data_IF_219808185202
#
_entry.id   IF_219808185202
#
_cell.length_a   1.000
_cell.length_b   1.000
_cell.length_c   1.000
_cell.angle_alpha   90.00
_cell.angle_beta   90.00
_cell.angle_gamma   90.00
#
_symmetry.space_group_name_H-M   'P 1'
#
loop_
_entity.id
_entity.type
_entity.pdbx_description
1 polymer ?
#
# COMPACT_ATOMS: atom_id res chain seq x y z
N UNK A 1 -7.43 14.44 16.19
CA UNK A 1 -6.06 15.62 15.34
C UNK A 1 -5.07 15.02 15.69
N UNK A 2 -4.18 14.42 14.77
CA UNK A 2 -2.78 13.61 14.83
C UNK A 2 -1.90 14.48 16.20
N UNK A 3 -1.18 14.13 16.76
CA UNK A 3 -0.12 14.91 18.19
C UNK A 3 1.05 15.53 16.62
N UNK A 4 1.26 14.89 15.55
CA UNK A 4 2.28 15.59 14.66
C UNK A 4 1.99 16.60 13.82
N UNK A 5 0.99 17.09 14.19
CA UNK A 5 0.65 18.33 13.26
C UNK A 5 0.58 19.60 14.34
N UNK A 6 0.86 19.38 15.65
CA UNK A 6 0.67 20.31 17.04
C UNK A 6 2.04 20.95 16.76
N UNK A 7 1.85 21.86 16.15
CA UNK A 7 3.02 23.34 15.94
C UNK A 7 3.53 22.86 14.47
N UNK A 8 3.13 23.02 13.75
CA UNK A 8 3.34 22.77 12.27
C UNK A 8 2.23 23.72 11.69
N UNK A 9 2.94 24.60 11.39
CA UNK A 9 2.70 25.90 11.25
C UNK A 9 1.85 26.05 9.60
N UNK A 10 0.72 25.23 9.41
CA UNK A 10 0.25 24.88 7.63
C UNK A 10 0.04 25.97 7.03
N UNK A 11 -0.25 27.49 7.64
CA UNK A 11 -0.22 28.53 6.98
C UNK A 11 1.01 28.67 6.10
N UNK A 12 2.02 28.23 6.57
CA UNK A 12 3.50 28.63 5.83
C UNK A 12 3.28 27.95 3.89
N UNK A 13 2.59 27.03 3.98
CA UNK A 13 2.57 26.26 3.02
C UNK A 13 1.37 26.46 2.29
N UNK A 14 0.85 27.23 2.44
CA UNK A 14 -0.70 28.75 2.15
C UNK A 14 0.47 29.50 1.35
N UNK A 15 0.39 29.77 -0.28
CA UNK A 15 1.46 30.89 -0.84
C UNK A 15 0.12 31.63 -1.14
N UNK A 16 0.84 32.62 -1.30
CA UNK A 16 -0.34 34.05 -1.87
C UNK A 16 -0.75 33.24 -2.83
N UNK A 17 -2.18 33.79 -3.12
CA UNK A 17 -2.81 33.68 -4.35
C UNK A 17 -2.59 34.89 -5.77
N UNK A 18 -1.33 35.14 -5.78
CA UNK A 18 -0.75 35.52 -6.49
C UNK A 18 -1.02 35.09 -7.87
N UNK A 19 -0.50 35.86 -9.24
CA UNK A 19 -0.04 35.42 -10.62
C UNK A 19 1.75 34.84 -10.34
N UNK A 20 2.53 35.54 -9.93
CA UNK A 20 3.72 35.80 -9.77
C UNK A 20 4.51 34.11 -9.41
N UNK A 21 3.35 33.38 -8.24
CA UNK A 21 3.60 32.27 -7.83
C UNK A 21 3.13 31.15 -8.69
N UNK A 22 1.84 31.09 -9.42
CA UNK A 22 1.71 30.03 -10.88
C UNK A 22 2.75 30.27 -11.88
N UNK A 23 3.17 31.12 -12.18
CA UNK A 23 3.93 31.39 -13.37
C UNK A 23 5.37 30.93 -12.81
N UNK A 24 6.07 31.10 -11.61
CA UNK A 24 6.77 30.11 -11.09
C UNK A 24 6.83 28.98 -11.35
N UNK A 25 5.87 28.22 -10.61
CA UNK A 25 5.24 26.97 -10.74
C UNK A 25 5.14 26.05 -12.49
N UNK A 26 4.49 27.24 -12.50
CA UNK A 26 4.67 26.93 -14.59
C UNK A 26 5.99 26.75 -15.27
N UNK A 27 7.05 28.07 -14.73
CA UNK A 27 8.34 28.14 -15.67
C UNK A 27 9.07 27.08 -14.92
N UNK A 28 9.03 26.32 -13.99
CA UNK A 28 9.73 25.27 -13.71
C UNK A 28 9.27 24.06 -14.17
N UNK A 29 7.87 23.59 -13.76
CA UNK A 29 7.15 22.30 -14.66
C UNK A 29 7.79 22.12 -16.11
N UNK A 30 8.02 23.40 -16.63
CA UNK A 30 8.73 23.08 -18.28
C UNK A 30 10.29 22.79 -18.29
N UNK A 31 11.10 22.87 -17.47
CA UNK A 31 12.03 22.92 -17.28
C UNK A 31 12.16 20.74 -16.83
N UNK A 32 11.18 20.76 -16.28
CA UNK A 32 11.18 18.98 -15.66
C UNK A 32 10.29 18.20 -16.43
N UNK A 33 10.54 16.98 -16.39
CA UNK A 33 9.50 15.80 -16.97
C UNK A 33 8.47 15.34 -16.42
N UNK A 34 8.01 14.49 -17.08
CA UNK A 34 6.65 13.65 -16.15
C UNK A 34 6.40 13.05 -15.36
N UNK A 35 7.46 12.51 -15.20
CA UNK A 35 8.01 11.74 -13.48
C UNK A 35 7.99 13.23 -11.97
N UNK A 36 8.97 14.15 -12.61
CA UNK A 36 8.66 15.24 -11.66
C UNK A 36 7.50 15.57 -11.83
N UNK A 37 6.54 16.08 -12.83
CA UNK A 37 5.17 16.42 -12.87
C UNK A 37 4.59 15.95 -11.62
N UNK A 38 4.51 14.36 -11.54
CA UNK A 38 3.94 13.21 -10.87
C UNK A 38 4.42 13.25 -9.28
N UNK A 39 5.71 14.09 -8.92
CA UNK A 39 5.70 13.95 -7.51
C UNK A 39 5.32 15.70 -6.61
N UNK A 40 5.27 15.96 -8.04
CA UNK A 40 4.63 17.85 -7.82
C UNK A 40 3.38 17.71 -7.27
N UNK A 41 2.38 16.64 -8.45
CA UNK A 41 0.80 16.09 -7.84
C UNK A 41 1.27 15.64 -6.79
N UNK A 42 1.90 14.80 -6.31
CA UNK A 42 1.68 14.08 -5.10
C UNK A 42 1.98 15.06 -3.60
N UNK A 43 3.07 16.05 -3.90
CA UNK A 43 2.83 17.05 -2.82
C UNK A 43 2.26 18.58 -2.69
N UNK A 44 1.54 18.63 -4.06
CA UNK A 44 0.63 19.68 -3.98
C UNK A 44 -0.16 19.99 -2.89
N UNK A 45 -0.18 21.41 -2.08
CA UNK A 45 -1.32 21.96 -1.22
C UNK A 45 -2.35 22.20 -2.05
N UNK A 46 -3.62 21.85 -1.64
CA UNK A 46 -5.24 21.40 -2.28
C UNK A 46 -5.81 23.32 -1.85
N UNK A 47 -4.81 23.69 -1.12
CA UNK A 47 -5.82 25.47 -0.72
C UNK A 47 -4.65 26.11 -1.75
N UNK A 48 -3.81 25.71 -2.25
CA UNK A 48 -3.30 26.81 -3.69
C UNK A 48 -3.50 26.86 -4.76
N UNK A 49 -3.85 27.53 -5.88
CA UNK A 49 -4.40 27.92 -6.81
C UNK A 49 -3.96 26.81 -7.76
N UNK A 50 -4.88 26.23 -8.61
CA UNK A 50 -5.08 24.76 -9.09
C UNK A 50 -4.23 24.79 -10.60
N UNK A 51 -4.14 25.80 -10.90
CA UNK A 51 -3.28 26.98 -12.15
C UNK A 51 -2.35 26.04 -12.66
N UNK A 52 -1.16 25.12 -11.74
CA UNK A 52 -0.41 24.43 -12.00
C UNK A 52 -0.64 23.23 -12.43
N UNK A 53 -1.49 22.70 -11.88
CA UNK A 53 -2.19 21.41 -11.60
C UNK A 53 -2.63 20.77 -13.24
N UNK A 54 -3.73 21.72 -13.41
CA UNK A 54 -4.60 21.82 -14.79
C UNK A 54 -3.66 21.80 -15.72
N UNK A 55 -1.91 22.85 -15.60
CA UNK A 55 -1.53 22.74 -16.85
C UNK A 55 -0.53 21.53 -17.03
N UNK A 56 -0.51 20.47 -15.65
CA UNK A 56 0.04 18.97 -16.11
C UNK A 56 -0.99 18.43 -16.86
N UNK A 57 -2.08 18.28 -16.35
CA UNK A 57 -2.96 16.97 -16.91
C UNK A 57 -3.18 17.60 -18.68
N UNK A 58 -3.18 18.61 -18.49
CA UNK A 58 -3.09 19.04 -20.80
C UNK A 58 -1.91 18.79 -21.11
N UNK A 59 -0.97 18.40 -20.97
CA UNK A 59 0.17 18.04 -21.02
C UNK A 59 0.32 16.62 -22.22
N UNK A 60 0.51 16.54 -22.93
CA UNK A 60 0.40 15.36 -23.77
C UNK A 60 1.21 14.25 -23.43
N UNK A 61 2.63 14.66 -22.77
CA UNK A 61 3.29 13.75 -21.72
C UNK A 61 2.68 13.24 -20.20
N UNK A 62 1.99 13.89 -20.34
CA UNK A 62 1.25 13.75 -18.85
C UNK A 62 0.60 12.55 -18.91
N UNK A 63 1.47 11.17 -17.72
CA UNK A 63 1.05 9.69 -17.67
C UNK A 63 -0.18 9.72 -17.10
N UNK A 64 -1.24 8.79 -16.89
CA UNK A 64 -2.28 8.67 -16.64
C UNK A 64 -2.36 8.37 -15.67
N UNK A 65 -1.61 8.01 -14.83
CA UNK A 65 -1.16 7.65 -13.68
C UNK A 65 -1.24 8.89 -12.80
N UNK A 66 -0.46 10.30 -13.31
CA UNK A 66 -0.61 11.80 -13.07
C UNK A 66 -1.99 12.27 -13.03
N UNK A 67 -2.84 11.65 -14.05
CA UNK A 67 -3.74 12.34 -13.95
C UNK A 67 -5.02 11.49 -13.13
N UNK A 68 -4.39 10.06 -13.06
CA UNK A 68 -5.72 9.23 -11.91
C UNK A 68 -5.59 9.97 -10.31
N UNK A 69 -3.94 10.03 -10.19
CA UNK A 69 -3.49 10.56 -9.06
C UNK A 69 -4.34 12.34 -8.66
N UNK A 70 -4.37 13.20 -9.72
CA UNK A 70 -5.10 14.44 -9.28
C UNK A 70 -6.58 14.27 -9.48
N UNK A 71 -7.25 13.16 -10.38
CA UNK A 71 -8.44 13.37 -10.25
C UNK A 71 -9.31 12.91 -9.30
N UNK A 72 -8.41 11.70 -8.63
CA UNK A 72 -9.34 11.02 -7.48
C UNK A 72 -8.97 12.06 -5.74
N UNK A 73 -7.69 12.89 -6.18
CA UNK A 73 -7.48 13.14 -4.95
C UNK A 73 -8.66 14.93 -4.87
N UNK A 74 -9.27 15.07 -6.16
CA UNK A 74 -9.87 16.17 -6.62
C UNK A 74 -11.43 15.83 -5.90
N UNK A 75 -12.04 14.67 -5.24
CA UNK A 75 -13.09 14.14 -4.91
C UNK A 75 -14.30 14.42 -6.03
N UNK A 76 -13.92 13.57 -7.30
CA UNK A 76 -14.59 13.60 -8.57
C UNK A 76 -15.95 13.39 -7.99
N UNK A 77 -16.59 12.62 -7.11
CA UNK A 77 -18.07 11.73 -6.86
C UNK A 77 -19.35 12.25 -7.78
N UNK A 78 -19.33 13.71 -6.42
CA UNK A 78 -20.49 14.29 -7.15
C UNK A 78 -20.31 14.84 -8.03
N UNK A 79 -19.12 15.46 -8.86
CA UNK A 79 -19.17 15.89 -9.93
C UNK A 79 -19.59 15.50 -11.24
N UNK A 80 -19.35 14.40 -11.07
CA UNK A 80 -19.34 12.82 -12.18
C UNK A 80 -21.28 12.75 -12.20
N UNK A 81 -21.64 13.00 -11.07
CA UNK A 81 -22.97 12.81 -10.89
C UNK A 81 -23.93 13.54 -11.43
N UNK A 82 -23.25 14.98 -11.33
CA UNK A 82 -24.28 15.93 -12.25
C UNK A 82 -23.45 15.87 -13.61
N UNK A 83 -22.47 15.83 -13.81
CA UNK A 83 -22.00 15.47 -15.31
C UNK A 83 -23.00 14.42 -15.72
N UNK A 84 -23.29 13.42 -15.66
CA UNK A 84 -24.15 12.40 -15.89
C UNK A 84 -25.67 12.52 -15.47
N UNK A 85 -26.18 13.48 -15.30
CA UNK A 85 -27.77 13.61 -15.00
C UNK A 85 -27.54 15.31 -16.25
N UNK A 86 -26.19 15.74 -16.84
CA UNK A 86 -26.42 17.03 -17.51
C UNK A 86 -26.55 18.28 -16.62
N UNK A 87 -26.36 18.12 -15.51
CA UNK A 87 -26.13 19.74 -14.90
C UNK A 87 -24.88 20.28 -14.87
N UNK A 88 -25.32 21.54 -14.19
CA UNK A 88 -24.14 22.10 -14.46
C UNK A 88 -23.31 21.46 -12.55
N UNK A 89 -21.89 21.54 -13.12
CA UNK A 89 -21.28 20.87 -11.93
C UNK A 89 -21.54 22.50 -10.79
N UNK A 90 -21.22 22.56 -9.82
CA UNK A 90 -21.13 23.70 -8.64
C UNK A 90 -19.95 24.49 -8.85
N UNK A 91 -19.81 25.33 -8.50
CA UNK A 91 -18.39 26.46 -8.66
C UNK A 91 -17.24 26.13 -7.72
N UNK A 92 -17.16 24.81 -7.70
CA UNK A 92 -15.69 24.51 -7.26
C UNK A 92 -14.20 24.49 -8.08
N UNK A 93 -13.16 25.01 -7.67
CA UNK A 93 -12.08 25.21 -8.43
C UNK A 93 -11.98 23.71 -8.89
N UNK A 94 -11.63 22.65 -8.03
CA UNK A 94 -11.04 21.70 -9.13
C UNK A 94 -12.03 20.92 -10.38
N UNK A 95 -13.89 21.47 -10.53
CA UNK A 95 -14.67 21.33 -11.41
C UNK A 95 -13.99 21.06 -12.52
N UNK A 96 -13.29 22.29 -13.34
CA UNK A 96 -12.63 21.90 -14.31
C UNK A 96 -11.70 21.54 -14.93
N UNK A 97 -10.57 21.05 -13.90
CA UNK A 97 -9.84 19.96 -13.43
C UNK A 97 -10.21 18.59 -13.98
N UNK A 98 -11.20 18.08 -12.95
CA UNK A 98 -11.98 16.77 -13.01
C UNK A 98 -13.05 16.41 -14.20
N UNK A 99 -13.32 17.91 -14.65
CA UNK A 99 -14.13 17.34 -16.42
C UNK A 99 -12.75 17.32 -17.62
N UNK A 100 -11.75 18.06 -17.39
CA UNK A 100 -10.80 18.16 -18.15
C UNK A 100 -10.34 16.71 -18.22
N UNK A 101 -9.75 16.36 -17.24
CA UNK A 101 -9.20 14.72 -16.99
C UNK A 101 -10.28 13.58 -17.80
N UNK A 102 -11.49 13.76 -17.34
CA UNK A 102 -12.40 12.93 -17.70
C UNK A 102 -12.63 12.85 -18.89
N UNK A 103 -12.74 13.74 -19.59
CA UNK A 103 -12.64 13.99 -20.98
C UNK A 103 -11.66 13.48 -21.71
N UNK A 104 -10.37 13.92 -21.16
CA UNK A 104 -9.49 13.25 -21.82
C UNK A 104 -8.71 11.65 -21.84
N UNK A 105 -9.15 11.13 -20.57
CA UNK A 105 -9.55 9.90 -20.81
C UNK A 105 -10.34 9.27 -21.56
N UNK A 106 -11.86 9.83 -22.31
CA UNK A 106 -12.41 9.55 -22.90
C UNK A 106 -11.96 9.17 -24.04
N UNK A 107 -11.23 10.58 -24.39
CA UNK A 107 -10.61 10.25 -26.14
C UNK A 107 -9.16 9.81 -25.76
N UNK A 108 -8.53 9.00 -25.09
CA UNK A 108 -7.33 8.55 -24.92
C UNK A 108 -6.36 9.23 -24.75
N UNK A 109 -6.70 10.43 -25.12
CA UNK A 109 -5.47 11.39 -24.87
C UNK A 109 -4.27 10.94 -24.14
N UNK A 110 -4.39 10.66 -22.97
CA UNK A 110 -2.92 9.82 -22.06
C UNK A 110 -2.71 8.96 -22.38
N UNK A 111 -1.44 9.12 -23.42
CA UNK A 111 -0.73 7.82 -24.24
C UNK A 111 0.16 6.78 -23.11
N UNK A 112 1.06 7.93 -22.27
CA UNK A 112 1.91 7.59 -21.45
C UNK A 112 1.64 6.57 -20.06
N UNK A 113 1.94 5.85 -19.70
CA UNK A 113 1.55 4.93 -18.42
C UNK A 113 3.07 4.10 -18.10
N UNK A 114 4.02 4.79 -17.84
CA UNK A 114 5.18 4.20 -17.03
C UNK A 114 5.22 4.78 -15.76
N UNK A 115 4.25 5.21 -15.19
CA UNK A 115 4.02 5.42 -13.80
C UNK A 115 3.16 4.24 -13.15
N UNK A 116 3.09 4.09 -11.83
CA UNK A 116 2.16 3.00 -11.09
C UNK A 116 1.43 3.87 -10.83
N UNK A 117 -0.03 3.31 -10.57
CA UNK A 117 -1.54 3.73 -10.20
C UNK A 117 -1.68 2.49 -9.61
N UNK A 118 -2.65 2.59 -8.26
CA UNK A 118 -3.20 1.46 -7.59
C UNK A 118 -4.46 1.97 -6.62
N UNK A 119 -5.57 2.01 -7.15
CA UNK A 119 -6.45 2.83 -6.79
C UNK A 119 -7.05 2.05 -5.42
N UNK A 120 -7.37 3.46 -4.44
CA UNK A 120 -7.66 2.68 -3.22
C UNK A 120 -9.04 1.91 -3.22
N UNK A 121 -9.39 1.35 -1.82
CA UNK A 121 -10.48 0.96 -1.83
C UNK A 121 -11.83 1.66 -2.05
N UNK A 122 -11.25 2.81 -1.26
CA UNK A 122 -12.29 4.18 -1.30
C UNK A 122 -12.97 4.76 -2.52
N UNK A 123 -11.90 4.76 -3.53
CA UNK A 123 -12.12 5.16 -5.07
C UNK A 123 -12.90 4.16 -5.54
N UNK A 124 -12.46 3.25 -5.52
CA UNK A 124 -13.27 2.13 -6.01
C UNK A 124 -15.29 1.65 -5.67
N UNK A 125 -15.25 2.43 -4.32
CA UNK A 125 -16.74 2.29 -3.72
C UNK A 125 -17.12 3.77 -4.50
N UNK A 126 -16.52 4.70 -4.31
CA UNK A 126 -16.94 5.93 -5.43
C UNK A 126 -17.08 5.54 -6.55
N UNK A 127 -16.44 4.74 -7.54
CA UNK A 127 -16.37 4.97 -8.70
C UNK A 127 -17.67 3.78 -9.11
N UNK A 128 -17.67 2.83 -7.92
CA UNK A 128 -19.15 1.91 -7.89
C UNK A 128 -20.40 2.43 -7.85
N UNK A 129 -20.29 3.47 -7.01
CA UNK A 129 -21.39 4.35 -7.02
C UNK A 129 -21.73 5.31 -8.06
N UNK A 130 -20.61 6.05 -8.42
CA UNK A 130 -20.89 6.68 -9.76
C UNK A 130 -21.53 5.61 -10.70
N UNK A 131 -21.35 4.51 -11.28
CA UNK A 131 -21.89 3.54 -11.83
C UNK A 131 -23.09 2.98 -11.87
N UNK A 132 -22.91 3.06 -10.26
CA UNK A 132 -24.87 3.01 -10.01
C UNK A 132 -25.63 3.60 -10.26
N UNK A 133 -25.17 5.20 -9.85
CA UNK A 133 -25.60 6.50 -10.15
C UNK A 133 -26.33 6.30 -12.00
N UNK A 134 -25.15 6.37 -13.06
CA UNK A 134 -25.62 6.57 -14.08
C UNK A 134 -26.19 5.64 -14.87
N UNK A 135 -26.14 4.28 -13.96
CA UNK A 135 -27.10 3.25 -14.97
C UNK A 135 -28.57 3.27 -14.62
N UNK A 136 -29.22 4.36 -14.22
CA UNK A 136 -30.22 4.62 -13.48
C UNK A 136 -30.91 5.71 -14.57
N UNK A 137 -29.89 6.80 -15.44
CA UNK A 137 -30.39 7.67 -15.89
C UNK A 137 -30.04 7.25 -17.33
N UNK A 138 -31.58 7.17 -18.46
CA UNK A 138 -31.60 6.99 -19.51
C UNK A 138 -30.93 7.89 -20.60
N UNK A 139 -29.74 7.50 -21.04
CA UNK A 139 -28.82 8.10 -21.97
C UNK A 139 -28.18 8.94 -21.55
N UNK A 140 -27.26 8.72 -20.59
CA UNK A 140 -26.42 10.24 -19.80
C UNK A 140 -25.04 10.66 -20.16
N UNK A 141 -25.43 11.78 -20.74
CA UNK A 141 -24.19 12.88 -21.37
C UNK A 141 -23.22 12.56 -20.97
N UNK A 142 -22.99 11.73 -19.77
CA UNK A 142 -21.40 11.46 -19.49
C UNK A 142 -21.50 10.07 -18.73
N UNK A 143 -20.55 8.67 -18.82
CA UNK A 143 -20.26 7.53 -18.64
C UNK A 143 -18.87 7.96 -17.95
N UNK A 144 -18.39 6.68 -16.65
CA UNK A 144 -17.31 6.65 -16.16
C UNK A 144 -16.73 5.82 -17.05
N UNK A 145 -15.38 6.09 -17.35
CA UNK A 145 -14.60 5.25 -18.08
C UNK A 145 -13.87 4.34 -17.66
N UNK A 146 -13.77 3.20 -17.77
CA UNK A 146 -12.66 2.06 -17.05
C UNK A 146 -11.43 2.33 -16.64
N UNK A 147 -11.00 2.96 -17.47
CA UNK A 147 -9.20 3.34 -17.24
C UNK A 147 -9.14 4.72 -16.01
N UNK A 148 -10.25 5.25 -15.52
CA UNK A 148 -10.06 5.93 -14.13
C UNK A 148 -10.17 5.14 -13.19
N UNK A 149 -10.14 3.92 -13.00
CA UNK A 149 -10.23 3.11 -11.87
C UNK A 149 -9.27 2.10 -12.10
N UNK A 150 -8.66 2.03 -13.52
CA UNK A 150 -7.88 1.08 -13.57
C UNK A 150 -6.16 0.37 -13.21
N UNK A 151 -6.30 0.15 -12.40
CA UNK A 151 -4.93 -0.06 -12.18
C UNK A 151 -3.56 -0.43 -13.46
N UNK A 152 -2.32 0.48 -12.77
CA UNK A 152 -1.52 0.88 -13.96
C UNK A 152 0.05 0.23 -13.51
N UNK A 153 0.25 -0.90 -14.00
CA UNK A 153 1.41 -1.39 -13.77
C UNK A 153 2.99 0.29 -14.44
N UNK A 154 3.71 0.18 -13.72
CA UNK A 154 4.85 1.50 -14.17
C UNK A 154 5.66 0.97 -13.06
N UNK A 155 6.74 2.16 -13.04
CA UNK A 155 7.71 2.58 -12.13
C UNK A 155 6.99 3.14 -10.92
N UNK A 156 7.55 3.18 -9.86
CA UNK A 156 7.01 3.97 -8.66
C UNK A 156 7.50 4.97 -8.35
N UNK A 157 6.90 6.13 -8.42
CA UNK A 157 7.13 7.85 -8.56
C UNK A 157 7.06 8.27 -6.91
N UNK A 158 7.91 8.55 -6.29
CA UNK A 158 7.68 8.70 -4.88
C UNK A 158 8.40 9.78 -4.96
N UNK A 159 8.14 10.91 -3.93
CA UNK A 159 9.34 11.76 -3.16
C UNK A 159 9.86 11.68 -2.43
N UNK A 160 11.09 11.78 -2.68
CA UNK A 160 12.63 11.30 -1.89
C UNK A 160 13.46 13.00 -1.30
N UNK A 161 14.21 12.62 -0.34
CA UNK A 161 14.66 13.68 -0.49
C UNK A 161 15.77 14.14 -1.65
N UNK A 162 16.11 13.78 -2.43
CA UNK A 162 16.58 14.26 -3.86
C UNK A 162 15.41 15.36 -4.58
N UNK A 163 14.82 14.88 -4.72
CA UNK A 163 13.44 15.58 -5.24
C UNK A 163 13.49 17.34 -4.17
N UNK A 164 12.84 17.01 -3.27
CA UNK A 164 13.42 18.14 -2.36
C UNK A 164 14.30 19.03 -2.53
N UNK A 165 15.35 18.71 -2.66
CA UNK A 165 16.33 19.45 -2.50
C UNK A 165 16.97 20.01 -4.18
N UNK A 166 16.44 19.41 -5.03
CA UNK A 166 16.53 19.57 -6.53
C UNK A 166 14.94 20.76 -7.16
N UNK A 167 13.94 20.41 -6.15
CA UNK A 167 12.72 21.43 -6.09
C UNK A 167 13.20 22.53 -5.48
N UNK A 168 12.33 24.11 -6.13
CA UNK A 168 12.46 25.24 -5.99
C UNK A 168 11.38 25.47 -4.60
N UNK A 169 12.03 25.99 -3.76
CA UNK A 169 11.35 26.52 -2.38
C UNK A 169 9.81 27.09 -2.35
N UNK A 170 9.37 27.70 -3.61
CA UNK A 170 7.94 27.93 -4.09
C UNK A 170 7.10 26.64 -3.85
N UNK A 171 7.65 25.25 -4.00
CA UNK A 171 6.52 24.55 -4.69
C UNK A 171 6.51 23.44 -3.48
N UNK A 172 6.56 23.86 -2.49
CA UNK A 172 6.77 23.12 -0.69
C UNK A 172 5.22 23.40 -0.45
N UNK A 173 4.43 22.22 -0.85
CA UNK A 173 2.45 21.81 -0.67
C UNK A 173 2.72 21.17 0.72
N UNK A 174 3.48 20.31 0.99
CA UNK A 174 3.43 19.23 1.79
C UNK A 174 4.11 20.07 3.14
N UNK A 175 3.85 20.19 4.59
CA UNK A 175 4.59 20.65 5.63
C UNK A 175 5.86 19.83 6.53
N UNK A 176 5.46 18.40 5.48
CA UNK A 176 6.27 17.55 5.74
C UNK A 176 7.40 17.47 5.41
N UNK A 177 8.03 18.07 4.29
CA UNK A 177 9.24 18.75 4.39
C UNK A 177 9.91 19.63 5.48
N UNK A 178 9.25 19.87 6.32
CA UNK A 178 9.79 21.25 7.87
C UNK A 178 10.33 20.30 8.68
N UNK A 179 9.00 19.01 8.84
CA UNK A 179 9.15 18.34 9.78
C UNK A 179 10.44 17.82 10.28
N UNK A 180 11.40 18.04 11.17
CA UNK A 180 12.48 17.31 12.01
C UNK A 180 12.09 16.20 11.31
N UNK A 181 13.59 15.05 11.29
CA UNK A 181 13.46 13.88 11.04
C UNK A 181 13.11 12.97 12.28
N UNK A 182 11.32 12.55 11.61
CA UNK A 182 10.89 11.54 12.38
C UNK A 182 11.03 10.33 13.05
N UNK A 183 11.34 10.30 14.26
CA UNK A 183 11.83 8.60 14.86
C UNK A 183 10.87 8.50 15.11
N UNK A 184 9.41 8.68 15.07
CA UNK A 184 8.44 8.37 15.62
C UNK A 184 7.63 7.01 14.90
N UNK A 185 7.05 6.46 15.59
CA UNK A 185 5.66 4.85 14.86
C UNK A 185 4.06 5.80 14.74
N UNK A 186 3.88 5.92 13.31
CA UNK A 186 2.70 6.32 13.09
C UNK A 186 1.64 5.04 13.54
N UNK A 187 0.28 5.83 13.74
CA UNK A 187 -0.76 5.12 13.81
C UNK A 187 -0.74 3.55 12.64
N UNK A 188 -0.32 3.91 12.04
CA UNK A 188 -0.48 3.64 10.48
C UNK A 188 0.43 2.35 10.46
N UNK A 189 1.57 2.87 10.94
CA UNK A 189 3.44 2.23 11.22
C UNK A 189 2.78 1.00 12.40
N UNK A 190 2.03 1.20 13.24
CA UNK A 190 1.26 0.82 13.94
C UNK A 190 0.35 -1.01 13.53
N UNK A 191 -0.52 -0.54 12.80
CA UNK A 191 -1.08 -1.22 11.89
C UNK A 191 -0.10 -2.32 11.18
N UNK A 192 0.49 -1.65 10.22
CA UNK A 192 1.21 -2.40 9.48
C UNK A 192 2.48 -3.43 10.05
N UNK A 193 2.91 -3.05 10.96
CA UNK A 193 3.87 -3.78 11.75
C UNK A 193 3.02 -5.15 12.55
N UNK A 194 1.39 -4.91 12.84
CA UNK A 194 0.43 -5.67 13.19
C UNK A 194 0.07 -6.96 12.48
N UNK A 195 0.02 -5.88 11.43
CA UNK A 195 -0.72 -6.92 9.63
C UNK A 195 0.71 -7.72 9.25
N UNK A 196 2.17 -7.25 9.04
CA UNK A 196 3.21 -7.86 8.86
C UNK A 196 3.62 -9.09 9.84
N UNK A 197 3.27 -8.84 11.12
CA UNK A 197 3.20 -9.87 12.36
C UNK A 197 2.26 -11.33 12.08
N UNK A 198 1.36 -10.65 11.38
CA UNK A 198 0.40 -11.80 10.98
C UNK A 198 0.34 -12.37 9.83
N UNK A 199 1.34 -11.75 8.93
CA UNK A 199 2.23 -12.66 7.65
C UNK A 199 3.20 -13.58 8.09
N UNK A 200 4.17 -13.04 8.57
CA UNK A 200 4.96 -13.48 9.07
C UNK A 200 4.78 -14.50 10.25
N UNK A 201 3.91 -14.69 11.48
CA UNK A 201 3.55 -15.99 11.59
C UNK A 201 2.93 -17.03 11.07
N UNK A 202 2.11 -16.47 10.16
CA UNK A 202 1.37 -17.65 9.34
C UNK A 202 2.66 -18.63 7.85
N UNK A 203 3.41 -17.60 7.70
CA UNK A 203 4.01 -18.02 7.23
C UNK A 203 5.49 -19.13 7.42
N UNK A 204 5.37 -18.75 9.25
CA UNK A 204 6.09 -19.72 9.54
C UNK A 204 5.58 -21.10 10.00
N UNK A 205 4.43 -21.03 10.34
CA UNK A 205 3.06 -22.21 10.49
C UNK A 205 3.20 -23.07 9.57
N UNK A 206 2.88 -22.39 8.13
CA UNK A 206 3.21 -23.08 6.75
C UNK A 206 4.79 -24.27 6.86
N UNK A 207 6.15 -23.47 7.40
CA UNK A 207 7.23 -23.95 7.44
C UNK A 207 7.12 -25.15 8.51
N UNK A 208 6.50 -24.93 9.91
CA UNK A 208 6.08 -25.86 11.08
C UNK A 208 5.21 -27.31 9.77
N UNK A 209 3.74 -26.93 9.82
CA UNK A 209 3.50 -27.99 8.80
C UNK A 209 3.53 -28.61 7.41
N UNK A 210 4.73 -28.36 6.86
CA UNK A 210 5.62 -28.46 5.81
C UNK A 210 6.50 -29.35 6.46
N UNK A 211 7.18 -29.21 7.52
CA UNK A 211 8.20 -29.98 7.98
C UNK A 211 7.35 -31.52 9.26
N UNK A 212 6.54 -31.03 9.38
CA UNK A 212 6.08 -31.91 10.12
C UNK A 212 5.05 -33.30 9.21
N UNK A 213 4.93 -32.76 7.85
CA UNK A 213 4.34 -33.71 6.88
C UNK A 213 5.76 -35.13 6.95
N UNK A 214 6.75 -35.18 6.97
CA UNK A 214 8.10 -35.87 7.10
C UNK A 214 7.40 -37.34 8.29
N UNK A 215 6.56 -36.48 9.31
CA UNK A 215 6.29 -38.12 10.11
C UNK A 215 4.91 -38.23 9.85
N UNK A 216 4.17 -37.80 8.98
CA UNK A 216 2.66 -38.67 8.66
C UNK A 216 2.55 -39.51 8.37
N UNK A 217 1.98 -40.69 8.70
CA UNK A 217 1.97 -42.07 7.78
C UNK A 217 0.84 -41.82 7.14
N UNK A 218 1.03 -41.68 5.71
CA UNK A 218 0.26 -41.94 4.56
C UNK A 218 -1.14 -42.89 4.23
N UNK A 219 -0.66 -44.12 5.00
CA UNK A 219 -1.90 -44.92 4.75
C UNK A 219 -2.83 -44.89 5.41
N UNK A 220 -3.21 -43.85 6.50
CA UNK A 220 -4.07 -43.56 6.76
C UNK A 220 -5.16 -42.60 6.45
N UNK A 221 -6.46 -43.12 6.73
CA UNK A 221 -7.31 -41.88 5.91
C UNK A 221 -7.30 -40.59 6.63
N UNK A 222 -7.51 -40.75 8.36
CA UNK A 222 -7.24 -39.64 9.02
C UNK A 222 -6.37 -38.87 8.69
N UNK A 223 -5.09 -39.35 8.23
CA UNK A 223 -4.30 -38.22 8.00
C UNK A 223 -4.27 -37.63 6.80
N UNK A 224 -5.08 -38.14 5.74
CA UNK A 224 -5.49 -37.67 4.54
C UNK A 224 -6.62 -36.34 4.93
N UNK A 225 -7.24 -36.90 5.78
CA UNK A 225 -8.44 -35.63 6.70
C UNK A 225 -7.95 -34.46 7.21
N UNK A 226 -6.75 -34.53 7.92
CA UNK A 226 -5.77 -33.64 8.79
C UNK A 226 -4.91 -32.82 7.37
N UNK A 227 -4.40 -33.75 6.35
CA UNK A 227 -3.99 -32.66 5.55
C UNK A 227 -4.71 -32.23 4.52
N UNK A 228 -6.05 -32.26 4.28
CA UNK A 228 -6.74 -31.54 3.29
C UNK A 228 -7.42 -30.26 4.58
N UNK A 229 -7.49 -30.15 5.76
CA UNK A 229 -7.69 -29.30 6.62
C UNK A 229 -6.57 -28.40 6.85
N UNK A 230 -5.68 -28.89 7.14
CA UNK A 230 -4.34 -28.12 7.06
C UNK A 230 -4.14 -27.62 6.06
N UNK A 231 -4.46 -28.20 4.49
CA UNK A 231 -4.25 -27.49 3.03
C UNK A 231 -5.69 -26.67 2.94
N UNK A 232 -6.47 -26.34 3.62
CA UNK A 232 -7.40 -25.49 3.69
C UNK A 232 -7.15 -24.20 4.77
N UNK A 233 -6.11 -24.67 5.60
CA UNK A 233 -6.12 -23.83 6.58
C UNK A 233 -4.66 -22.76 5.98
N UNK A 234 -3.98 -23.58 5.30
CA UNK A 234 -2.50 -23.00 4.96
C UNK A 234 -3.55 -21.67 3.63
N UNK A 235 -3.82 -22.23 2.95
CA UNK A 235 -4.93 -21.45 2.06
C UNK A 235 -5.67 -20.63 2.40
N UNK A 236 -6.13 -20.16 2.96
CA UNK A 236 -6.66 -19.42 3.84
C UNK A 236 -5.67 -18.30 4.75
N UNK A 237 -4.78 -18.83 5.60
CA UNK A 237 -3.65 -18.04 5.64
C UNK A 237 -2.62 -17.35 4.83
N UNK A 238 -2.65 -17.66 3.64
CA UNK A 238 -2.10 -17.24 2.16
C UNK A 238 -2.98 -16.24 1.84
N UNK A 239 -4.13 -16.22 1.64
CA UNK A 239 -5.07 -15.46 1.67
C UNK A 239 -4.96 -14.23 2.47
N UNK A 240 -5.16 -14.13 3.37
CA UNK A 240 -4.67 -13.31 4.36
C UNK A 240 -3.51 -12.55 4.49
N UNK A 241 -2.43 -13.65 4.45
CA UNK A 241 -1.32 -12.82 4.59
C UNK A 241 -0.90 -12.03 3.22
N UNK A 242 -1.56 -12.45 2.12
CA UNK A 242 -1.81 -11.48 0.74
C UNK A 242 -2.66 -10.22 1.30
N UNK A 243 -3.48 -10.29 1.38
CA UNK A 243 -4.50 -9.18 2.45
C UNK A 243 -4.09 -8.44 2.83
N UNK A 244 -2.91 -8.73 4.40
CA UNK A 244 -2.21 -7.84 4.81
C UNK A 244 -0.81 -7.39 4.35
N UNK A 245 -0.20 -8.13 3.57
CA UNK A 245 0.98 -7.72 2.57
C UNK A 245 0.12 -6.49 1.69
N UNK A 246 -1.02 -6.54 1.49
CA UNK A 246 -1.74 -5.37 0.48
C UNK A 246 -1.68 -4.25 1.68
N UNK A 247 -2.24 -4.47 2.64
CA UNK A 247 -2.34 -3.27 3.54
C UNK A 247 -0.91 -2.64 4.36
N UNK A 248 -0.13 -3.59 4.63
CA UNK A 248 0.57 -3.14 4.37
C UNK A 248 1.91 -2.39 2.96
N UNK A 249 1.53 -2.71 2.47
CA UNK A 249 1.89 -1.89 0.93
C UNK A 249 1.33 -0.51 0.68
N UNK A 250 -0.19 -0.42 1.19
CA UNK A 250 -1.17 0.77 1.35
C UNK A 250 -0.02 1.77 2.21
N UNK A 251 -0.24 1.51 3.49
CA UNK A 251 -0.17 2.15 4.63
C UNK A 251 1.36 2.62 4.36
N UNK A 252 2.65 1.48 4.24
CA UNK A 252 3.96 1.93 3.52
C UNK A 252 4.17 2.75 2.81
N UNK A 253 3.08 2.71 2.03
CA UNK A 253 3.17 4.17 0.40
C UNK A 253 2.44 5.07 1.06
N UNK A 254 1.43 5.32 2.04
CA UNK A 254 0.94 6.59 2.63
C UNK A 254 2.13 7.28 3.30
N UNK A 255 2.60 6.71 4.05
CA UNK A 255 4.53 6.91 4.70
C UNK A 255 5.57 7.13 3.37
N UNK A 256 4.80 7.14 1.79
CA UNK A 256 6.44 7.10 1.69
C UNK A 256 7.98 6.20 1.55
N UNK A 257 7.35 5.01 2.24
CA UNK A 257 8.74 3.53 2.25
C UNK A 257 7.96 2.60 1.58
N UNK A 258 8.71 2.36 0.52
CA UNK A 258 8.18 1.15 -0.04
C UNK A 258 9.49 -0.04 -0.18
N UNK A 259 9.15 -0.73 0.93
CA UNK A 259 9.67 -2.34 0.67
C UNK A 259 10.28 -2.52 -0.29
N UNK A 260 11.32 -2.50 -1.25
CA UNK A 260 11.64 -3.18 -2.93
C UNK A 260 11.05 -4.96 -2.86
N UNK A 261 10.71 -5.61 -3.70
CA UNK A 261 10.27 -6.67 -3.83
C UNK A 261 11.20 -7.70 -3.01
N UNK A 262 12.28 -7.53 -3.76
CA UNK A 262 13.46 -8.50 -3.03
C UNK A 262 13.64 -8.61 -1.67
N UNK A 263 13.50 -7.04 -0.75
CA UNK A 263 13.73 -7.44 0.52
C UNK A 263 12.33 -8.08 1.06
N UNK A 264 10.69 -7.60 0.40
CA UNK A 264 9.47 -8.61 1.16
C UNK A 264 9.65 -9.78 0.80
N UNK A 265 10.34 -10.20 -0.08
CA UNK A 265 10.52 -11.91 -0.29
C UNK A 265 11.72 -12.31 0.36
N UNK A 266 12.63 -11.63 0.66
CA UNK A 266 13.55 -12.03 1.55
C UNK A 266 13.61 -12.56 3.29
N UNK A 267 12.46 -11.48 3.48
CA UNK A 267 11.93 -11.25 4.87
C UNK A 267 10.76 -12.37 4.80
N UNK A 268 9.76 -12.70 4.00
CA UNK A 268 8.83 -13.71 4.10
C UNK A 268 10.01 -15.12 3.86
N UNK A 269 10.64 -15.38 3.12
CA UNK A 269 11.98 -16.76 2.92
C UNK A 269 12.59 -16.73 4.12
N UNK A 270 13.05 -15.61 4.95
CA UNK A 270 13.91 -16.08 5.86
C UNK A 270 12.93 -16.38 7.36
N UNK A 271 11.58 -16.05 7.31
CA UNK A 271 10.54 -16.21 8.41
C UNK A 271 10.29 -17.82 7.81
N UNK A 272 9.80 -18.02 6.69
CA UNK A 272 9.48 -19.39 6.56
C UNK A 272 10.55 -20.71 6.94
N UNK A 273 12.27 -20.14 6.62
CA UNK A 273 13.25 -20.91 6.40
C UNK A 273 13.30 -20.99 8.24
N UNK A 274 13.33 -19.68 9.19
CA UNK A 274 13.27 -19.41 10.41
C UNK A 274 12.17 -20.63 11.26
N UNK A 275 11.34 -20.75 10.72
CA UNK A 275 9.95 -21.77 11.49
C UNK A 275 10.47 -23.24 11.15
N UNK A 276 10.64 -23.21 9.81
CA UNK A 276 11.34 -24.69 9.40
C UNK A 276 12.21 -25.27 10.59
N UNK A 277 13.46 -24.42 11.13
CA UNK A 277 14.83 -24.99 11.52
C UNK A 277 14.41 -24.85 12.77
N UNK A 278 13.49 -23.93 13.71
CA UNK A 278 13.01 -24.21 14.82
C UNK A 278 12.52 -25.29 15.43
N UNK A 279 11.30 -25.68 13.91
CA UNK A 279 10.61 -26.99 14.49
C UNK A 279 11.28 -28.49 14.23
N UNK A 280 12.57 -28.22 13.00
CA UNK A 280 13.68 -29.13 13.31
C UNK A 280 14.43 -29.40 14.64
N UNK A 281 15.31 -28.55 15.08
CA UNK A 281 15.51 -28.56 15.79
C UNK A 281 15.04 -28.82 17.65
N UNK A 282 13.92 -28.42 17.79
CA UNK A 282 12.37 -29.66 18.51
C UNK A 282 12.90 -30.33 18.81
N UNK A 283 12.14 -30.94 17.48
CA UNK A 283 11.84 -32.18 17.25
C UNK A 283 13.18 -33.07 17.22
N UNK A 284 14.42 -33.05 16.54
CA UNK A 284 15.83 -33.32 17.10
C UNK A 284 16.13 -33.54 18.85
N UNK A 285 15.87 -32.75 19.40
CA UNK A 285 16.12 -32.36 20.99
C UNK A 285 15.25 -33.73 21.47
N UNK A 286 13.87 -33.42 20.98
CA UNK A 286 12.78 -33.98 21.45
C UNK A 286 13.35 -35.84 21.18
N UNK A 287 13.35 -36.20 20.54
CA UNK A 287 13.81 -37.82 20.10
C UNK A 287 15.34 -37.67 20.51
N UNK A 288 15.97 -36.84 20.54
CA UNK A 288 17.79 -37.36 21.42
C UNK A 288 17.19 -37.56 23.18
N UNK A 289 15.95 -36.74 23.69
CA UNK A 289 15.61 -37.03 24.77
C UNK A 289 15.40 -37.90 25.30
N UNK A 290 14.19 -38.53 24.51
CA UNK A 290 13.24 -39.66 24.04
C UNK A 290 14.48 -40.98 23.83
N UNK A 291 15.20 -41.06 23.37
CA UNK A 291 15.98 -42.32 22.81
C UNK A 291 17.17 -42.33 24.38
N UNK A 292 17.19 -41.04 24.89
CA UNK A 292 18.00 -41.07 26.09
C UNK A 292 17.53 -41.85 27.52
N UNK A 293 16.16 -42.11 27.34
CA UNK A 293 15.40 -42.57 28.12
C UNK A 293 14.98 -41.52 29.55
N UNK A 294 15.07 -40.07 29.21
CA UNK A 294 14.58 -38.95 30.41
C UNK A 294 13.13 -38.61 29.87
N UNK A 295 12.54 -38.77 28.84
CA UNK A 295 11.05 -38.64 28.57
C UNK A 295 10.35 -40.15 27.38
N UNK A 296 9.33 -40.68 28.16
CA UNK A 296 8.56 -41.62 28.33
C UNK A 296 7.08 -41.35 27.53
N UNK A 297 7.04 -41.23 25.81
CA UNK A 297 5.93 -40.70 25.54
C UNK A 297 5.17 -41.96 25.22
N UNK A 298 4.16 -43.07 25.68
CA UNK A 298 3.77 -43.66 24.62
C UNK A 298 2.31 -43.22 24.00
N UNK A 299 1.89 -41.94 24.55
CA UNK A 299 0.69 -41.80 23.96
C UNK A 299 1.15 -40.67 22.90
N UNK A 300 1.86 -39.71 22.92
CA UNK A 300 2.42 -39.33 21.65
C UNK A 300 2.20 -37.53 22.38
N UNK A 301 1.93 -37.34 23.50
CA UNK A 301 1.95 -35.92 23.75
C UNK A 301 2.96 -34.91 23.84
N UNK A 302 3.63 -35.72 24.03
CA UNK A 302 5.18 -34.96 23.51
C UNK A 302 5.38 -34.62 22.65
N UNK A 303 5.03 -34.95 21.43
CA UNK A 303 4.90 -34.96 20.19
C UNK A 303 4.14 -33.25 20.05
N UNK A 304 3.06 -33.11 20.64
CA UNK A 304 2.17 -32.20 20.78
C UNK A 304 2.72 -30.98 21.48
N UNK A 305 3.53 -31.23 22.88
CA UNK A 305 4.63 -30.49 23.17
C UNK A 305 5.36 -29.62 22.71
N UNK A 306 5.99 -30.63 21.61
CA UNK A 306 7.46 -29.89 21.05
C UNK A 306 6.74 -28.80 19.81
N UNK A 307 5.72 -29.09 19.36
CA UNK A 307 4.53 -28.88 18.10
C UNK A 307 3.86 -27.55 18.57
N UNK A 308 3.68 -27.25 20.22
CA UNK A 308 3.12 -26.05 20.99
C UNK A 308 4.78 -24.99 21.27
N UNK A 309 5.40 -25.75 21.59
CA UNK A 309 6.63 -24.72 21.81
C UNK A 309 7.33 -24.22 20.33
N UNK A 310 7.69 -25.11 19.54
CA UNK A 310 8.24 -24.66 17.88
C UNK A 310 6.88 -23.42 17.83
N UNK A 311 5.77 -23.52 17.87
CA UNK A 311 4.73 -22.36 17.42
C UNK A 311 4.90 -21.32 18.59
N UNK A 312 4.97 -21.38 19.79
CA UNK A 312 5.12 -20.15 20.49
C UNK A 312 6.77 -19.04 19.76
N UNK A 313 7.92 -20.24 19.98
CA UNK A 313 9.44 -19.64 19.40
C UNK A 313 8.67 -18.77 17.96
N UNK A 314 8.19 -19.30 16.99
CA UNK A 314 7.85 -18.80 15.90
C UNK A 314 7.29 -17.53 16.39
N UNK A 315 5.88 -17.95 17.24
CA UNK A 315 5.06 -16.29 17.34
C UNK A 315 6.54 -14.81 17.88
N UNK A 316 6.98 -15.47 18.50
CA UNK A 316 8.06 -14.85 19.68
C UNK A 316 9.25 -14.07 18.36
N UNK A 317 9.75 -14.93 17.53
CA UNK A 317 10.35 -14.78 16.15
C UNK A 317 9.83 -14.01 15.45
N UNK A 318 8.64 -13.80 14.73
CA UNK A 318 7.55 -13.03 14.11
C UNK A 318 7.28 -11.34 14.79
N UNK A 319 7.14 -11.75 16.30
CA UNK A 319 7.13 -10.24 16.78
C UNK A 319 8.01 -9.49 16.75
N UNK A 320 9.54 -10.40 16.77
CA UNK A 320 10.38 -9.59 17.00
C UNK A 320 11.01 -9.07 15.56
N UNK A 321 10.98 -9.82 14.55
CA UNK A 321 11.08 -9.56 12.98
C UNK A 321 10.18 -8.28 12.86
N UNK A 322 8.96 -8.44 13.29
CA UNK A 322 7.98 -6.93 12.86
C UNK A 322 8.73 -5.86 14.02
N UNK A 323 9.06 -5.99 14.69
CA UNK A 323 9.47 -4.76 15.72
C UNK A 323 10.75 -4.31 14.65
N UNK A 324 11.41 -5.02 14.36
CA UNK A 324 12.69 -4.78 13.64
C UNK A 324 12.65 -4.28 12.19
N UNK A 325 11.48 -4.58 11.49
CA UNK A 325 11.53 -4.51 10.31
C UNK A 325 11.24 -2.93 9.80
N UNK A 326 9.97 -3.12 11.04
CA UNK A 326 9.41 -1.75 11.22
C UNK A 326 10.35 -0.56 11.60
N UNK A 327 11.06 -0.46 12.29
CA UNK A 327 12.33 0.53 12.90
C UNK A 327 13.10 0.53 11.97
N UNK A 328 13.52 -0.33 10.73
CA UNK A 328 14.75 -0.40 9.97
C UNK A 328 14.25 0.21 8.65
N UNK A 329 12.86 -0.14 8.33
CA UNK A 329 12.56 0.81 6.62
C UNK A 329 11.84 2.46 7.34
N UNK A 330 11.91 2.59 8.13
CA UNK A 330 11.24 3.56 9.02
C UNK A 330 12.35 4.79 9.30
N UNK A 331 13.41 4.12 9.57
CA UNK A 331 14.44 5.50 10.86
C UNK A 331 15.36 5.45 9.45
N UNK A 332 15.23 5.25 8.61
CA UNK A 332 16.39 5.77 7.45
C UNK A 332 16.28 5.94 5.93
#
# INVERSE_FOLDING_TARGET
MNEMLAGVDWMKTIHPDDDDFVAAHIAWLKTVGPDEWHRAALDFNWSNRLDPMLWIVMQDDCDLATALNLFWRSEPGWDLMLMAMGERVREREEAPMIKLIAERIHAGSYTRRKIAFDPEPGMQADYDEMLAHCARIPNPPFRPHPDMLRSIHGGEVINDADFYRRQPDAFHGSVLVDLPPWDGVTSGMEVAAKELRSVIFNLGIVGVAVYWLRFVDWQNITHLAGLALLSVGLFLQLRDANKAAATVRGLMRAERHTPSRLRSALIAGGAVAAGYGLSALALQAYFALEGAGLIHDPAGYGKIGVLALSTAALWGTAWLASRILVRKFLFR
#
